data_IF_469710633214
#
_entry.id   IF_469710633214
#
_cell.length_a   1.000
_cell.length_b   1.000
_cell.length_c   1.000
_cell.angle_alpha   90.00
_cell.angle_beta   90.00
_cell.angle_gamma   90.00
#
_symmetry.space_group_name_H-M   'P 1'
#
loop_
_entity.id
_entity.type
_entity.pdbx_description
1 polymer ?
#
# COMPACT_ATOMS: atom_id res chain seq x y z
N UNK A 1 -16.97 -58.26 -23.43
CA UNK A 1 -17.26 -57.14 -22.75
C UNK A 1 -16.77 -57.43 -21.54
N UNK A 2 -15.70 -56.71 -21.12
CA UNK A 2 -14.93 -57.49 -19.96
C UNK A 2 -15.57 -56.42 -18.60
N UNK A 3 -15.84 -57.40 -17.85
CA UNK A 3 -16.12 -56.96 -16.45
C UNK A 3 -15.25 -55.87 -15.74
N UNK A 4 -15.52 -55.12 -15.36
CA UNK A 4 -14.39 -53.76 -14.63
C UNK A 4 -14.86 -54.11 -12.88
N UNK A 5 -13.66 -54.41 -12.08
CA UNK A 5 -13.43 -54.80 -10.95
C UNK A 5 -12.64 -54.36 -10.45
N UNK A 6 -12.06 -52.78 -10.32
CA UNK A 6 -11.07 -52.15 -9.66
C UNK A 6 -11.76 -51.74 -8.61
N UNK A 7 -11.44 -51.69 -7.19
CA UNK A 7 -10.88 -50.43 -6.38
C UNK A 7 -12.08 -49.59 -5.77
N UNK A 8 -12.84 -50.06 -4.45
CA UNK A 8 -13.38 -49.26 -3.89
C UNK A 8 -12.07 -49.36 -2.51
N UNK A 9 -11.90 -47.74 -2.41
CA UNK A 9 -11.95 -47.16 -1.02
C UNK A 9 -12.27 -46.47 -0.38
N UNK A 10 -12.04 -45.70 0.63
CA UNK A 10 -12.49 -45.04 1.41
C UNK A 10 -13.73 -43.86 1.55
N UNK A 11 -14.54 -44.01 2.61
CA UNK A 11 -15.46 -43.38 2.79
C UNK A 11 -15.34 -41.75 3.28
N UNK A 12 -16.19 -40.54 2.97
CA UNK A 12 -15.11 -39.47 3.36
C UNK A 12 -16.37 -39.18 4.91
N UNK A 13 -16.10 -39.93 5.88
CA UNK A 13 -16.96 -39.14 7.30
C UNK A 13 -15.93 -38.89 7.78
N UNK A 14 -15.37 -37.51 7.36
CA UNK A 14 -14.56 -36.43 8.51
C UNK A 14 -14.10 -34.76 7.73
N UNK A 15 -15.19 -34.28 7.35
CA UNK A 15 -14.79 -33.11 7.31
C UNK A 15 -14.56 -32.20 8.41
N UNK A 16 -12.84 -31.45 7.95
CA UNK A 16 -12.51 -30.38 8.89
C UNK A 16 -13.13 -29.62 9.37
N UNK A 17 -14.13 -29.39 9.61
CA UNK A 17 -14.51 -27.75 9.42
C UNK A 17 -16.20 -27.75 9.89
N UNK A 18 -16.85 -28.04 10.60
CA UNK A 18 -18.13 -28.22 11.27
C UNK A 18 -18.01 -26.84 12.45
N UNK A 19 -18.89 -25.82 11.03
CA UNK A 19 -18.92 -24.55 11.66
C UNK A 19 -19.93 -24.73 12.91
N UNK A 20 -19.96 -24.63 14.28
CA UNK A 20 -20.94 -24.35 15.07
C UNK A 20 -22.01 -23.59 14.67
N UNK A 21 -22.81 -24.08 13.94
CA UNK A 21 -24.35 -22.53 13.93
C UNK A 21 -24.73 -22.46 15.02
N UNK A 22 -24.21 -21.47 16.04
CA UNK A 22 -24.56 -21.39 17.04
C UNK A 22 -26.28 -20.73 17.10
N UNK A 23 -27.09 -21.33 18.07
CA UNK A 23 -28.66 -20.65 18.03
C UNK A 23 -29.25 -19.52 17.57
N UNK A 24 -29.86 -19.56 17.11
CA UNK A 24 -30.92 -18.73 15.72
C UNK A 24 -32.20 -18.12 17.18
N UNK A 25 -31.52 -17.29 18.29
CA UNK A 25 -32.21 -16.14 18.81
C UNK A 25 -31.68 -14.79 19.35
N UNK A 26 -32.53 -14.09 19.31
CA UNK A 26 -32.00 -12.81 19.53
C UNK A 26 -30.92 -12.33 19.37
N UNK A 27 -29.79 -13.10 18.82
CA UNK A 27 -28.37 -12.51 19.14
C UNK A 27 -28.12 -11.85 17.40
N UNK A 28 -28.89 -12.63 16.35
CA UNK A 28 -28.92 -12.24 14.74
C UNK A 28 -28.90 -11.08 14.98
N UNK A 29 -29.93 -10.35 15.69
CA UNK A 29 -30.28 -8.76 15.40
C UNK A 29 -29.44 -8.02 16.00
N UNK A 30 -29.28 -8.66 17.12
CA UNK A 30 -28.42 -7.64 18.27
C UNK A 30 -26.81 -7.46 17.55
N UNK A 31 -26.70 -8.49 16.92
CA UNK A 31 -25.29 -8.73 16.26
C UNK A 31 -25.30 -7.41 14.86
N UNK A 32 -26.08 -7.33 14.67
CA UNK A 32 -26.69 -6.71 13.00
C UNK A 32 -26.53 -5.02 13.74
N UNK A 33 -27.10 -4.67 14.70
CA UNK A 33 -27.36 -3.58 16.10
C UNK A 33 -26.15 -2.87 15.88
N UNK A 34 -25.14 -4.23 16.99
CA UNK A 34 -23.76 -3.38 17.00
C UNK A 34 -23.12 -3.13 15.46
N UNK A 35 -23.26 -4.15 14.70
CA UNK A 35 -22.18 -3.62 13.64
C UNK A 35 -22.71 -2.83 13.02
N UNK A 36 -23.86 -2.32 12.63
CA UNK A 36 -24.05 -0.77 12.29
C UNK A 36 -23.58 0.36 12.84
N UNK A 37 -24.13 0.16 14.48
CA UNK A 37 -23.57 1.30 15.15
C UNK A 37 -22.41 1.36 14.70
N UNK A 38 -21.42 0.55 14.73
CA UNK A 38 -19.70 0.22 14.79
C UNK A 38 -19.61 0.89 13.31
N UNK A 39 -19.99 0.77 12.12
CA UNK A 39 -19.97 1.19 11.50
C UNK A 39 -20.29 2.87 11.19
N UNK A 40 -21.34 3.08 11.42
CA UNK A 40 -21.60 4.71 11.49
C UNK A 40 -20.50 5.62 12.63
N UNK A 41 -20.21 4.86 14.13
CA UNK A 41 -19.60 5.36 14.89
C UNK A 41 -18.03 5.20 14.65
N UNK A 42 -17.84 4.88 14.55
CA UNK A 42 -16.27 4.64 13.84
C UNK A 42 -15.95 6.12 12.97
N UNK A 43 -16.47 6.31 11.65
CA UNK A 43 -16.20 7.11 10.78
C UNK A 43 -16.59 8.42 11.43
N UNK A 44 -17.56 8.98 12.35
CA UNK A 44 -17.50 10.15 12.78
C UNK A 44 -16.76 10.43 14.19
N UNK A 45 -16.95 9.47 14.94
CA UNK A 45 -15.13 9.42 16.16
C UNK A 45 -14.29 10.01 15.09
N UNK A 46 -13.93 9.15 14.35
CA UNK A 46 -12.39 9.08 13.59
C UNK A 46 -12.42 10.72 13.05
N UNK A 47 -13.72 11.03 12.46
CA UNK A 47 -13.99 12.12 11.78
C UNK A 47 -13.76 14.08 13.06
N UNK A 48 -14.10 13.42 14.16
CA UNK A 48 -13.93 14.26 15.17
C UNK A 48 -12.64 14.92 15.33
N UNK A 49 -11.95 13.44 15.51
CA UNK A 49 -11.07 13.06 16.58
C UNK A 49 -9.93 13.88 15.70
N UNK A 50 -9.77 13.64 14.38
CA UNK A 50 -9.01 14.26 12.71
C UNK A 50 -9.05 15.51 12.61
N UNK A 51 -10.46 16.27 12.22
CA UNK A 51 -10.25 17.15 12.15
C UNK A 51 -10.46 18.44 13.31
N UNK A 52 -10.68 18.17 14.15
CA UNK A 52 -10.29 18.84 15.36
C UNK A 52 -8.80 19.47 16.11
N UNK A 53 -7.94 18.21 15.41
CA UNK A 53 -6.37 17.89 15.84
C UNK A 53 -5.66 17.89 14.68
N UNK A 54 -5.46 18.99 13.73
CA UNK A 54 -4.73 19.34 12.81
C UNK A 54 -3.26 18.55 12.90
N UNK A 55 -2.80 18.66 14.28
CA UNK A 55 -1.32 18.02 14.79
C UNK A 55 -0.97 16.83 14.36
N UNK A 56 -2.39 15.92 14.59
CA UNK A 56 -2.05 14.57 14.30
C UNK A 56 -2.12 14.24 13.13
N UNK A 57 -3.00 15.22 12.17
CA UNK A 57 -3.20 14.81 10.77
C UNK A 57 -1.65 15.47 10.31
N UNK A 58 -0.60 15.90 10.47
CA UNK A 58 0.35 16.77 10.09
C UNK A 58 1.29 15.53 10.90
N UNK A 59 1.42 15.18 11.70
CA UNK A 59 2.17 14.19 12.02
C UNK A 59 1.99 12.62 11.37
N UNK A 60 0.99 12.54 11.00
CA UNK A 60 0.64 11.55 9.57
C UNK A 60 0.98 11.71 8.35
N UNK A 61 0.46 13.10 8.00
CA UNK A 61 0.92 13.39 6.59
C UNK A 61 2.53 13.94 6.45
N UNK A 62 3.15 14.21 7.32
CA UNK A 62 4.50 15.02 7.66
C UNK A 62 5.66 13.79 7.33
N UNK A 63 4.89 12.75 7.48
CA UNK A 63 5.97 11.26 6.82
C UNK A 63 6.51 11.14 5.74
N UNK A 64 5.58 12.26 4.65
CA UNK A 64 5.72 11.67 3.12
C UNK A 64 5.74 13.04 2.63
N UNK A 65 6.90 13.43 1.94
CA UNK A 65 7.37 14.43 0.80
C UNK A 65 6.69 14.71 0.04
N UNK A 66 5.52 15.02 -0.20
CA UNK A 66 4.46 15.07 -1.26
C UNK A 66 4.94 16.08 -2.47
N UNK A 67 6.28 16.97 -2.57
CA UNK A 67 7.11 17.57 -3.10
C UNK A 67 8.45 16.70 -3.50
N UNK A 68 8.70 16.19 -4.45
CA UNK A 68 10.23 15.66 -4.34
C UNK A 68 10.89 16.58 -5.68
N UNK A 69 11.64 17.71 -5.28
CA UNK A 69 12.37 17.75 -6.28
C UNK A 69 13.47 17.12 -6.98
N UNK A 70 13.86 16.91 -8.14
CA UNK A 70 14.53 16.09 -8.81
C UNK A 70 15.86 16.19 -8.38
N UNK A 71 16.64 15.69 -8.56
CA UNK A 71 18.01 16.03 -7.99
C UNK A 71 18.61 17.02 -8.94
N UNK A 72 19.48 17.57 -7.88
CA UNK A 72 20.66 18.97 -8.28
C UNK A 72 20.76 18.25 -9.39
N UNK A 73 21.30 18.68 -10.62
CA UNK A 73 22.19 18.41 -11.91
C UNK A 73 23.42 19.02 -11.52
N UNK A 74 24.47 18.37 -12.32
CA UNK A 74 25.95 18.58 -11.65
C UNK A 74 25.89 20.12 -11.92
N UNK A 75 26.19 21.07 -11.15
CA UNK A 75 27.11 22.07 -11.21
C UNK A 75 27.79 22.43 -12.49
N UNK A 76 26.98 23.55 -12.78
CA UNK A 76 28.05 24.23 -14.20
C UNK A 76 29.83 24.27 -13.65
N UNK A 77 30.15 23.86 -14.70
CA UNK A 77 31.65 24.16 -14.75
C UNK A 77 32.15 25.66 -14.45
N UNK A 78 33.49 25.67 -13.77
CA UNK A 78 33.64 26.81 -13.24
C UNK A 78 33.74 27.57 -14.36
N UNK A 79 34.11 28.96 -14.22
CA UNK A 79 34.54 29.90 -15.58
C UNK A 79 35.98 29.95 -16.04
N UNK A 80 36.63 28.85 -15.18
CA UNK A 80 38.04 28.38 -15.41
C UNK A 80 38.44 27.37 -15.81
N UNK A 81 37.39 26.69 -15.46
CA UNK A 81 37.14 25.13 -16.24
C UNK A 81 36.99 25.49 -18.04
N UNK A 82 35.89 26.20 -18.30
CA UNK A 82 35.58 26.91 -19.36
C UNK A 82 36.43 27.53 -20.16
N UNK A 83 37.39 28.39 -20.02
CA UNK A 83 38.20 28.96 -20.35
C UNK A 83 39.43 27.49 -21.00
N UNK A 84 39.69 26.72 -20.02
CA UNK A 84 40.58 25.49 -20.03
C UNK A 84 40.12 25.00 -21.61
N UNK A 85 38.68 24.41 -21.21
CA UNK A 85 38.00 23.81 -22.41
C UNK A 85 38.07 24.20 -23.66
N UNK A 86 38.21 25.67 -23.69
CA UNK A 86 37.95 26.55 -24.82
C UNK A 86 39.41 26.19 -25.21
N UNK A 87 40.60 26.53 -24.67
CA UNK A 87 41.66 26.34 -25.16
C UNK A 87 42.13 25.28 -25.58
N UNK A 88 41.74 24.12 -25.51
CA UNK A 88 41.81 22.73 -25.73
C UNK A 88 41.34 22.75 -26.88
N UNK A 89 40.20 22.72 -27.39
CA UNK A 89 38.94 23.06 -28.37
C UNK A 89 39.91 24.11 -29.18
N UNK A 90 40.51 24.65 -29.14
CA UNK A 90 41.20 25.42 -29.80
C UNK A 90 42.52 25.80 -30.52
N UNK A 91 43.32 24.23 -29.69
CA UNK A 91 44.22 23.60 -30.13
C UNK A 91 43.78 22.41 -30.87
N UNK A 92 42.85 21.39 -30.72
CA UNK A 92 42.17 20.61 -31.45
C UNK A 92 41.98 20.95 -32.75
N UNK A 93 41.27 22.44 -33.12
CA UNK A 93 41.25 23.32 -33.90
C UNK A 93 42.28 23.00 -35.48
N UNK A 94 43.14 23.69 -34.69
CA UNK A 94 44.56 23.67 -35.22
C UNK A 94 45.37 22.83 -35.78
N UNK A 95 44.91 21.53 -35.01
CA UNK A 95 45.70 20.29 -35.35
C UNK A 95 45.36 19.46 -36.70
N UNK A 96 43.93 20.02 -37.41
CA UNK A 96 42.97 19.32 -38.16
C UNK A 96 42.84 19.93 -39.18
#
# INVERSE_FOLDING_TARGET
MVLTTNFLPNSPSNFPGKIKMSSLGTSKGVLEIAKFGLYVTIPIVLMYTFANNTKILQKFMGNRSYVVYPPEGPRPPSPEELREMARELARMKNNH
#
